data_IF_214724049176
#
_entry.id   IF_214724049176
#
_cell.length_a   1.000
_cell.length_b   1.000
_cell.length_c   1.000
_cell.angle_alpha   90.00
_cell.angle_beta   90.00
_cell.angle_gamma   90.00
#
_symmetry.space_group_name_H-M   'P 1'
#
loop_
_entity.id
_entity.type
_entity.pdbx_description
1 polymer ?
#
# COMPACT_ATOMS: atom_id res chain seq x y z
N UNK A 1 16.71 -25.33 3.84
CA UNK A 1 16.81 -26.25 3.23
C UNK A 1 15.85 -27.41 3.44
N UNK A 2 14.93 -27.47 2.25
CA UNK A 2 13.97 -28.34 2.64
C UNK A 2 12.42 -28.20 2.74
N UNK A 3 12.36 -26.48 3.06
CA UNK A 3 10.83 -26.36 3.36
C UNK A 3 10.22 -26.08 2.28
N UNK A 4 9.02 -26.70 2.64
CA UNK A 4 7.72 -26.58 1.82
C UNK A 4 6.35 -25.71 1.16
N UNK A 5 7.48 -24.55 0.96
CA UNK A 5 6.87 -23.49 0.53
C UNK A 5 6.90 -22.55 -1.07
N UNK A 6 6.19 -21.71 -1.39
CA UNK A 6 5.25 -21.77 -2.72
C UNK A 6 6.03 -19.73 -3.25
N UNK A 7 5.39 -19.80 -4.16
CA UNK A 7 5.58 -18.62 -4.97
C UNK A 7 3.96 -18.56 -5.77
N UNK A 8 3.12 -17.73 -5.37
CA UNK A 8 1.96 -18.14 -6.17
C UNK A 8 1.37 -16.81 -7.09
N UNK A 9 1.56 -16.87 -7.93
CA UNK A 9 1.33 -16.29 -9.17
C UNK A 9 -0.18 -15.78 -9.91
N UNK A 10 -0.90 -14.67 -9.75
CA UNK A 10 -2.18 -15.15 -10.11
C UNK A 10 -2.69 -14.59 -11.57
N UNK A 11 -4.09 -14.66 -12.21
CA UNK A 11 -4.36 -14.17 -13.41
C UNK A 11 -3.70 -13.31 -13.99
N UNK A 12 -3.54 -12.96 -15.04
CA UNK A 12 -3.13 -11.93 -16.12
C UNK A 12 -1.96 -10.89 -15.25
N UNK A 13 -1.42 -11.60 -14.66
CA UNK A 13 0.12 -11.25 -14.52
C UNK A 13 1.26 -10.64 -15.73
N UNK A 14 1.41 -9.25 -15.74
CA UNK A 14 2.50 -9.08 -16.21
C UNK A 14 4.26 -8.85 -15.62
N UNK A 15 5.30 -9.89 -15.72
CA UNK A 15 6.34 -9.88 -15.30
C UNK A 15 7.30 -9.52 -16.38
N UNK A 16 7.97 -7.95 -16.16
CA UNK A 16 9.03 -7.84 -17.24
C UNK A 16 10.74 -8.36 -16.80
N UNK A 17 11.90 -7.83 -18.08
CA UNK A 17 12.60 -8.27 -17.84
C UNK A 17 13.17 -8.11 -15.90
N UNK A 18 14.31 -9.56 -15.79
CA UNK A 18 15.15 -9.15 -14.52
C UNK A 18 14.07 -8.76 -13.51
N UNK A 19 12.75 -9.12 -13.52
CA UNK A 19 11.91 -9.18 -12.19
C UNK A 19 12.29 -10.33 -11.46
N UNK A 20 12.73 -10.35 -9.81
CA UNK A 20 12.78 -11.27 -9.21
C UNK A 20 12.08 -11.53 -7.87
N UNK A 21 11.37 -12.45 -7.55
CA UNK A 21 10.56 -13.32 -6.83
C UNK A 21 11.03 -13.91 -5.80
N UNK A 22 10.81 -13.97 -4.64
CA UNK A 22 11.42 -15.25 -3.74
C UNK A 22 10.12 -15.99 -3.39
N UNK A 23 10.04 -17.05 -2.97
CA UNK A 23 9.14 -17.84 -2.90
C UNK A 23 8.51 -17.55 -0.72
N UNK A 24 8.00 -17.76 -0.51
CA UNK A 24 7.86 -17.73 1.12
C UNK A 24 8.55 -18.75 1.91
N UNK A 25 9.01 -18.37 3.71
CA UNK A 25 9.23 -18.78 4.37
C UNK A 25 8.55 -19.45 5.01
N UNK A 26 8.67 -20.52 6.10
CA UNK A 26 8.28 -21.34 7.04
C UNK A 26 7.24 -20.53 7.95
N UNK A 27 7.29 -19.16 7.92
CA UNK A 27 6.39 -18.17 8.80
C UNK A 27 5.25 -18.25 8.19
N UNK A 28 4.86 -17.81 6.56
CA UNK A 28 3.42 -17.80 6.14
C UNK A 28 3.60 -18.56 5.16
N UNK A 29 4.64 -19.77 4.84
CA UNK A 29 4.62 -20.70 3.61
C UNK A 29 4.79 -19.93 2.16
N UNK A 30 4.27 -18.87 2.04
CA UNK A 30 4.15 -18.63 0.72
C UNK A 30 4.27 -17.34 0.40
N UNK A 31 4.85 -16.81 -0.61
CA UNK A 31 4.71 -15.60 -1.20
C UNK A 31 3.62 -15.13 -2.50
N UNK A 32 2.92 -14.37 -2.36
CA UNK A 32 1.74 -13.99 -3.24
C UNK A 32 1.54 -12.58 -4.20
N UNK A 33 1.23 -13.22 -5.41
CA UNK A 33 1.70 -11.93 -6.43
C UNK A 33 -0.36 -11.97 -6.83
N UNK A 34 -1.21 -11.28 -6.53
CA UNK A 34 -2.50 -11.58 -7.28
C UNK A 34 -2.25 -11.04 -8.39
N UNK A 35 -3.97 -11.21 -9.05
CA UNK A 35 -4.30 -10.99 -10.62
C UNK A 35 -3.96 -9.72 -11.03
N UNK A 36 -3.90 -9.12 -12.26
CA UNK A 36 -3.71 -8.41 -13.03
C UNK A 36 -2.81 -7.31 -12.64
N UNK A 37 -1.05 -7.95 -11.91
CA UNK A 37 -0.07 -7.09 -11.02
C UNK A 37 0.68 -7.10 -13.04
N UNK A 38 1.06 -5.50 -12.08
CA UNK A 38 2.31 -5.69 -13.49
C UNK A 38 3.63 -5.39 -12.75
N UNK A 39 4.49 -6.17 -12.95
CA UNK A 39 5.74 -6.19 -12.51
C UNK A 39 6.70 -5.41 -13.54
N UNK A 40 7.26 -4.60 -13.21
CA UNK A 40 7.93 -3.66 -14.48
C UNK A 40 9.36 -4.29 -13.94
N UNK A 41 10.41 -3.32 -15.32
CA UNK A 41 11.57 -4.30 -15.06
C UNK A 41 12.32 -4.08 -13.62
N UNK A 42 13.22 -5.15 -13.26
CA UNK A 42 14.03 -5.27 -12.20
C UNK A 42 13.46 -5.10 -10.57
N UNK A 43 12.14 -5.21 -10.90
CA UNK A 43 11.56 -5.29 -9.76
C UNK A 43 11.94 -6.26 -8.81
N UNK A 44 11.82 -6.47 -7.27
CA UNK A 44 12.32 -7.45 -6.54
C UNK A 44 10.71 -7.58 -5.54
N UNK A 45 10.46 -9.13 -5.18
CA UNK A 45 9.73 -9.03 -4.30
C UNK A 45 10.70 -9.76 -3.31
N UNK A 46 10.84 -9.85 -1.93
CA UNK A 46 11.29 -10.59 -0.98
C UNK A 46 9.81 -11.61 -0.63
N UNK A 47 10.22 -12.41 0.03
CA UNK A 47 9.41 -13.96 0.83
C UNK A 47 8.59 -13.30 1.74
N UNK A 48 7.41 -13.73 1.80
CA UNK A 48 6.62 -13.90 2.22
C UNK A 48 5.10 -12.73 2.37
N UNK A 49 5.97 -11.76 0.99
CA UNK A 49 5.21 -10.62 0.89
C UNK A 49 3.79 -11.15 0.05
N UNK A 50 2.85 -9.74 0.12
CA UNK A 50 1.44 -10.23 -0.27
C UNK A 50 1.62 -9.46 -1.61
N UNK A 51 1.45 -8.91 -2.60
CA UNK A 51 0.65 -8.18 -3.74
C UNK A 51 -0.37 -7.94 -4.09
N UNK A 52 -1.24 -7.53 -3.97
CA UNK A 52 -2.92 -6.91 -4.42
C UNK A 52 -3.13 -6.95 -5.72
N UNK A 53 -4.07 -7.55 -6.09
CA UNK A 53 -4.85 -7.73 -7.46
C UNK A 53 -4.62 -5.69 -7.83
N UNK A 54 -3.94 -6.25 -9.48
CA UNK A 54 -4.28 -4.92 -9.86
C UNK A 54 -3.02 -3.91 -10.00
N UNK A 55 -2.40 -4.38 -8.67
CA UNK A 55 -1.11 -3.61 -7.93
C UNK A 55 0.41 -2.95 -9.83
N UNK A 56 0.28 -1.93 -9.44
CA UNK A 56 1.47 -1.61 -10.76
C UNK A 56 2.61 -1.88 -9.62
N UNK A 57 4.45 -2.27 -9.79
CA UNK A 57 5.33 -2.16 -9.78
C UNK A 57 6.08 -1.53 -10.79
N UNK A 58 7.04 0.06 -10.33
CA UNK A 58 7.52 0.23 -11.64
C UNK A 58 9.03 -0.44 -11.03
N UNK A 59 9.23 0.19 -12.41
CA UNK A 59 11.28 -0.29 -12.56
C UNK A 59 11.24 -0.23 -11.60
N UNK A 60 12.55 -1.20 -10.71
CA UNK A 60 13.09 -0.95 -9.45
C UNK A 60 13.26 -0.91 -8.44
N UNK A 61 11.50 -1.18 -8.55
CA UNK A 61 11.10 -1.25 -6.88
C UNK A 61 11.10 -2.58 -6.17
N UNK A 62 11.27 -1.93 -4.99
CA UNK A 62 11.91 -3.29 -4.45
C UNK A 62 11.04 -3.31 -3.08
N UNK A 63 10.49 -4.41 -2.19
CA UNK A 63 10.06 -5.14 -1.17
C UNK A 63 11.18 -5.63 -0.37
N UNK A 64 10.90 -5.55 0.86
CA UNK A 64 11.88 -6.20 1.98
C UNK A 64 10.45 -7.69 1.96
N UNK A 65 11.02 -8.45 2.71
CA UNK A 65 10.03 -9.73 3.43
C UNK A 65 8.89 -9.02 4.14
N UNK A 66 8.09 -9.77 3.74
CA UNK A 66 6.43 -9.66 4.60
C UNK A 66 6.20 -8.01 4.26
N UNK A 67 6.00 -7.66 3.47
CA UNK A 67 5.77 -6.79 3.08
C UNK A 67 3.97 -6.97 2.06
N UNK A 68 2.79 -6.50 2.80
CA UNK A 68 1.64 -6.20 2.24
C UNK A 68 1.12 -5.09 1.46
N UNK A 69 0.94 -5.60 0.10
CA UNK A 69 0.17 -4.31 -0.66
C UNK A 69 -0.98 -4.72 -1.33
N UNK A 70 -1.79 -3.25 -0.92
CA UNK A 70 -3.50 -3.79 -0.75
C UNK A 70 -3.37 -3.28 -2.73
N UNK A 71 -4.87 -3.92 -2.74
CA UNK A 71 -5.12 -3.85 -4.25
C UNK A 71 -5.02 -2.34 -4.88
N UNK A 72 -4.46 -2.18 -6.30
CA UNK A 72 -4.60 -0.74 -7.16
C UNK A 72 -3.66 0.13 -6.31
N UNK A 73 -2.61 -0.47 -5.93
CA UNK A 73 -1.23 0.52 -5.23
C UNK A 73 -0.77 0.23 -6.02
N UNK A 74 -0.25 1.82 -6.13
CA UNK A 74 1.19 2.26 -7.33
C UNK A 74 1.99 2.41 -7.03
N UNK A 75 3.26 1.39 -6.75
CA UNK A 75 4.64 1.67 -6.62
C UNK A 75 5.69 2.23 -7.33
N UNK A 76 5.80 3.22 -7.15
CA UNK A 76 6.83 4.44 -7.92
C UNK A 76 8.33 3.51 -8.53
N UNK A 77 8.76 3.97 -9.48
CA UNK A 77 10.15 3.51 -9.80
C UNK A 77 11.27 3.73 -8.92
N UNK A 78 11.84 2.93 -8.50
CA UNK A 78 12.99 2.95 -7.56
C UNK A 78 12.65 3.03 -5.86
N UNK A 79 11.38 2.56 -5.63
CA UNK A 79 10.60 3.09 -4.05
C UNK A 79 11.19 1.41 -3.66
N UNK A 80 11.67 1.86 -2.26
CA UNK A 80 12.34 0.83 -1.30
C UNK A 80 11.47 0.50 -0.34
N UNK A 81 10.27 -0.54 0.12
CA UNK A 81 9.77 -0.67 0.77
C UNK A 81 10.58 -1.74 2.14
N UNK A 82 10.41 -1.41 3.28
CA UNK A 82 10.85 -2.05 4.30
C UNK A 82 10.33 -3.07 4.86
N UNK A 83 10.67 -4.12 5.26
CA UNK A 83 10.07 -5.43 5.72
C UNK A 83 9.00 -5.02 6.90
N UNK A 84 7.92 -5.84 6.69
CA UNK A 84 6.60 -6.00 7.66
C UNK A 84 5.86 -4.33 7.18
N UNK A 85 6.10 -3.52 6.02
CA UNK A 85 5.24 -2.62 6.28
C UNK A 85 4.20 -2.39 5.25
N UNK A 86 2.98 -2.16 5.51
CA UNK A 86 2.18 -2.23 4.81
C UNK A 86 1.61 -1.05 4.07
N UNK A 87 1.11 -1.37 2.73
CA UNK A 87 0.69 -0.05 1.77
C UNK A 87 -0.81 -0.50 1.75
N UNK A 88 -1.99 0.70 1.64
CA UNK A 88 -2.89 0.41 1.38
C UNK A 88 -3.15 0.67 0.06
N UNK A 89 -4.50 -0.07 0.04
CA UNK A 89 -4.98 -0.05 -1.15
C UNK A 89 -5.39 1.40 -1.82
N UNK A 90 -5.08 1.19 -3.16
CA UNK A 90 -5.34 2.46 -4.00
C UNK A 90 -4.73 3.38 -4.13
N UNK A 91 -3.27 3.63 -2.85
CA UNK A 91 -2.59 4.53 -2.42
C UNK A 91 -1.52 4.42 -4.04
N UNK A 92 -0.72 5.64 -3.89
CA UNK A 92 0.58 5.65 -4.56
C UNK A 92 2.23 6.25 -3.80
N UNK A 93 2.49 5.46 -4.01
CA UNK A 93 4.38 6.41 -3.54
C UNK A 93 4.89 6.56 -4.84
N UNK A 94 5.67 8.29 -4.26
CA UNK A 94 6.71 8.86 -5.60
C UNK A 94 7.74 7.51 -5.73
N UNK A 95 8.18 7.87 -7.10
CA UNK A 95 9.29 7.31 -7.71
C UNK A 95 10.79 7.83 -6.67
N UNK A 96 11.67 6.68 -6.45
CA UNK A 96 13.35 7.01 -5.40
C UNK A 96 12.93 7.51 -3.93
N UNK A 97 11.51 6.88 -3.61
CA UNK A 97 11.72 6.99 -1.80
C UNK A 97 11.43 5.81 -1.25
N UNK A 98 11.51 6.06 0.09
CA UNK A 98 12.06 5.02 1.02
C UNK A 98 10.69 4.70 2.28
N UNK A 99 9.60 4.10 1.87
CA UNK A 99 8.67 3.87 2.64
C UNK A 99 9.30 2.53 4.43
N UNK A 100 9.08 3.08 5.09
CA UNK A 100 9.87 3.07 6.69
C UNK A 100 8.50 2.42 7.61
N UNK A 101 7.34 2.81 7.35
CA UNK A 101 6.27 2.99 7.91
C UNK A 101 5.14 2.65 6.82
N UNK A 102 3.69 1.99 7.43
CA UNK A 102 2.48 1.96 6.89
C UNK A 102 1.77 3.17 6.06
N UNK A 103 1.62 3.04 4.88
CA UNK A 103 1.20 3.48 3.76
C UNK A 103 -0.76 3.79 4.15
N UNK A 104 -1.30 4.51 4.60
CA UNK A 104 -2.92 4.24 4.53
C UNK A 104 -3.55 4.35 3.11
N UNK A 105 -4.79 3.77 3.05
CA UNK A 105 -5.19 3.42 1.64
C UNK A 105 -5.84 4.85 0.87
N UNK A 106 -5.73 5.12 -0.33
CA UNK A 106 -5.95 6.50 -1.03
C UNK A 106 -4.97 7.04 -1.25
N UNK A 107 -4.23 7.31 -0.40
CA UNK A 107 -3.07 8.69 -0.46
C UNK A 107 -1.80 8.47 -1.55
N UNK A 108 -1.74 9.83 -1.67
CA UNK A 108 -0.31 9.96 -2.02
C UNK A 108 0.86 10.27 -1.23
N UNK A 109 1.78 9.60 -1.49
CA UNK A 109 2.78 10.27 -0.51
C UNK A 109 3.93 9.97 -1.34
N UNK A 110 5.04 10.89 -0.66
CA UNK A 110 6.81 11.35 -1.11
C UNK A 110 7.23 12.18 -0.01
N UNK A 111 8.43 12.28 -0.68
CA UNK A 111 9.51 13.30 0.10
C UNK A 111 10.28 12.31 1.02
N UNK A 112 11.17 12.86 1.44
CA UNK A 112 12.46 12.05 2.72
C UNK A 112 12.76 12.83 4.17
N UNK A 113 12.13 12.99 5.19
CA UNK A 113 11.08 11.21 5.15
C UNK A 113 9.77 11.25 4.12
N UNK A 114 9.76 9.66 4.22
CA UNK A 114 8.24 9.88 3.05
C UNK A 114 6.99 10.39 3.83
N UNK A 115 5.82 11.11 2.99
CA UNK A 115 5.20 11.84 4.25
C UNK A 115 3.76 12.29 3.22
N UNK A 116 2.54 12.27 3.97
CA UNK A 116 1.40 12.78 3.23
C UNK A 116 1.34 13.74 2.39
N UNK A 117 0.82 13.66 0.93
CA UNK A 117 1.51 14.68 -0.18
C UNK A 117 -0.61 15.07 -0.07
N UNK A 118 -1.13 14.19 -0.08
CA UNK A 118 -2.63 14.50 -0.46
C UNK A 118 -3.60 12.54 -0.84
N UNK A 119 -4.76 12.67 -1.01
CA UNK A 119 -5.60 11.67 -1.70
C UNK A 119 -5.18 11.37 -3.39
N UNK A 120 -4.76 10.12 -3.59
CA UNK A 120 -4.80 9.88 -5.14
C UNK A 120 -5.96 9.89 -5.59
N UNK A 121 -6.17 11.58 -6.02
CA UNK A 121 -7.49 11.85 -7.03
C UNK A 121 -7.58 11.64 -8.13
N UNK A 122 -6.49 11.44 -9.05
CA UNK A 122 -6.20 10.76 -9.93
C UNK A 122 -6.65 9.50 -10.41
N UNK A 123 -6.28 8.47 -9.54
CA UNK A 123 -6.39 7.06 -9.18
C UNK A 123 -7.96 6.59 -9.15
N UNK A 124 -7.86 7.04 -8.20
CA UNK A 124 -9.78 7.33 -7.46
C UNK A 124 -10.26 7.67 -8.42
N UNK A 125 -9.97 8.90 -9.41
CA UNK A 125 -11.25 9.02 -10.67
C UNK A 125 -11.47 8.07 -11.29
N UNK A 126 -10.05 7.78 -11.93
CA UNK A 126 -10.20 6.61 -13.17
C UNK A 126 -10.60 5.28 -12.78
N UNK A 127 -10.76 5.00 -11.18
CA UNK A 127 -11.73 4.07 -10.91
C UNK A 127 -12.80 3.77 -10.52
N UNK A 128 -13.61 5.48 -10.77
CA UNK A 128 -14.96 5.77 -10.82
C UNK A 128 -15.35 6.24 -9.16
N UNK A 129 -14.40 6.29 -8.41
CA UNK A 129 -14.98 6.88 -7.42
C UNK A 129 -15.52 8.40 -7.55
N UNK A 130 -16.92 8.55 -7.04
CA UNK A 130 -17.92 9.62 -7.13
C UNK A 130 -16.76 11.09 -6.41
N UNK A 131 -17.52 11.93 -6.94
CA UNK A 131 -16.41 13.73 -6.14
C UNK A 131 -16.75 13.56 -4.82
N UNK A 132 -17.96 12.87 -4.21
CA UNK A 132 -18.45 13.14 -2.84
C UNK A 132 -17.74 12.11 -2.18
N UNK A 133 -17.43 10.50 -2.43
CA UNK A 133 -16.29 9.91 -1.76
C UNK A 133 -14.71 10.40 -1.88
N UNK A 134 -14.50 10.85 -2.50
CA UNK A 134 -12.96 11.28 -3.01
C UNK A 134 -13.12 12.64 -1.80
N UNK A 135 -14.13 13.74 -2.24
CA UNK A 135 -14.03 14.50 -0.89
C UNK A 135 -13.99 14.20 0.65
N UNK A 136 -15.04 13.49 0.59
CA UNK A 136 -15.22 12.59 2.11
C UNK A 136 -13.87 12.25 2.57
N UNK A 137 -13.10 11.25 1.31
CA UNK A 137 -11.64 10.74 2.29
C UNK A 137 -11.00 11.74 2.40
N UNK A 138 -10.83 12.89 1.39
CA UNK A 138 -10.27 14.12 1.73
C UNK A 138 -10.46 14.98 3.30
N UNK A 139 -11.47 14.82 3.91
CA UNK A 139 -11.62 15.49 4.43
C UNK A 139 -11.16 14.34 5.77
N UNK A 140 -11.46 13.14 5.53
CA UNK A 140 -11.16 12.27 7.02
C UNK A 140 -9.43 12.32 7.09
N UNK A 141 -8.73 12.87 5.96
CA UNK A 141 -7.44 12.60 5.89
C UNK A 141 -6.92 13.96 6.34
N UNK A 142 -7.23 15.03 6.15
CA UNK A 142 -7.22 16.29 6.75
C UNK A 142 -6.94 16.28 8.15
N UNK A 143 -8.67 15.75 8.81
CA UNK A 143 -8.31 15.38 10.11
C UNK A 143 -7.05 15.07 10.73
N UNK A 144 -6.75 13.49 10.08
CA UNK A 144 -5.75 12.56 10.71
C UNK A 144 -4.49 13.34 10.79
N UNK A 145 -4.30 13.94 9.48
CA UNK A 145 -2.72 14.48 9.28
C UNK A 145 -2.11 15.78 9.51
N UNK A 146 -3.38 16.75 9.03
CA UNK A 146 -2.88 18.17 9.73
C UNK A 146 -3.80 18.73 10.39
N UNK A 147 -4.60 18.00 11.39
CA UNK A 147 -5.19 18.71 12.34
C UNK A 147 -3.98 18.80 13.74
N UNK A 148 -4.20 19.54 14.45
CA UNK A 148 -3.14 20.11 15.74
C UNK A 148 -3.56 18.87 16.66
N UNK A 149 -4.48 18.00 16.46
CA UNK A 149 -4.40 16.88 17.68
C UNK A 149 -3.28 15.47 16.83
N UNK A 150 -2.95 14.61 18.77
CA UNK A 150 -2.46 13.79 17.76
C UNK A 150 -3.46 12.68 17.64
N UNK A 151 -2.46 11.82 16.76
CA UNK A 151 -3.17 10.09 16.15
C UNK A 151 -3.79 9.73 16.68
N UNK A 152 -4.36 9.21 18.07
CA UNK A 152 -5.01 9.22 18.76
C UNK A 152 -6.43 9.63 18.75
N UNK A 153 -6.28 10.89 18.80
CA UNK A 153 -7.39 11.88 19.37
C UNK A 153 -8.45 12.01 17.79
N UNK A 154 -6.66 12.33 16.82
CA UNK A 154 -7.62 12.47 15.41
C UNK A 154 -8.51 11.14 15.24
N UNK A 155 -8.14 9.57 15.14
CA UNK A 155 -8.46 8.62 15.26
C UNK A 155 -10.18 8.56 15.98
N UNK A 156 -9.98 9.25 17.09
CA UNK A 156 -11.42 8.83 17.92
C UNK A 156 -12.12 9.85 17.17
N UNK A 157 -11.81 11.33 16.95
CA UNK A 157 -12.46 12.23 16.27
C UNK A 157 -12.85 11.94 15.04
N UNK A 158 -12.23 11.04 13.71
CA UNK A 158 -13.05 10.58 12.54
C UNK A 158 -14.31 9.00 13.10
N UNK A 159 -13.84 8.65 14.04
CA UNK A 159 -15.08 7.15 14.30
C UNK A 159 -16.13 8.30 14.89
N UNK A 160 -15.98 9.58 15.05
CA UNK A 160 -17.13 9.90 16.05
C UNK A 160 -18.12 10.83 15.15
N UNK A 161 -17.54 11.71 14.24
CA UNK A 161 -17.88 12.32 13.24
C UNK A 161 -17.94 12.40 11.73
N UNK A 162 -17.18 11.21 11.47
CA UNK A 162 -18.07 11.02 9.98
C UNK A 162 -18.24 9.24 9.33
N UNK A 163 -19.61 9.68 8.67
CA UNK A 163 -20.32 8.28 8.03
C UNK A 163 -19.22 7.50 7.53
N UNK A 164 -19.71 6.31 8.52
CA UNK A 164 -19.23 4.93 8.08
C UNK A 164 -19.49 4.34 7.17
N UNK A 165 -19.05 5.07 5.72
CA UNK A 165 -18.96 4.15 4.52
C UNK A 165 -17.71 3.11 4.58
N UNK A 166 -17.67 2.32 3.55
CA UNK A 166 -16.86 1.28 3.59
C UNK A 166 -15.51 1.70 3.06
N UNK A 167 -15.29 3.29 2.65
CA UNK A 167 -13.79 3.36 2.67
C UNK A 167 -13.80 4.11 3.80
N UNK A 168 -14.24 4.73 4.54
CA UNK A 168 -13.94 5.00 6.01
C UNK A 168 -13.33 3.99 6.71
N UNK A 169 -14.23 3.15 6.73
CA UNK A 169 -14.04 1.87 7.62
C UNK A 169 -12.72 1.22 7.73
N UNK A 170 -12.12 0.80 5.89
CA UNK A 170 -10.90 0.52 5.48
C UNK A 170 -10.13 1.29 5.97
N UNK A 171 -10.35 2.55 6.68
CA UNK A 171 -8.93 3.43 6.22
C UNK A 171 -9.07 3.79 8.06
N UNK A 172 -9.95 3.05 8.72
CA UNK A 172 -9.70 3.03 10.32
C UNK A 172 -8.64 2.09 11.15
N UNK A 173 -9.65 0.76 10.17
CA UNK A 173 -8.69 -0.69 10.15
C UNK A 173 -7.32 -0.38 9.79
N UNK A 174 -7.44 0.08 9.10
CA UNK A 174 -5.91 -0.18 8.43
C UNK A 174 -4.86 1.09 9.17
N UNK A 175 -5.55 2.02 10.20
CA UNK A 175 -4.68 3.04 11.36
C UNK A 175 -4.73 1.98 12.32
N UNK A 176 -5.94 1.26 12.84
CA UNK A 176 -5.96 0.82 14.11
C UNK A 176 -5.09 -0.87 13.90
N UNK A 177 -4.40 -1.28 12.82
CA UNK A 177 -3.85 -2.74 12.61
C UNK A 177 -2.43 -2.35 12.36
N UNK A 178 -2.17 -0.59 12.14
CA UNK A 178 -1.17 -0.43 12.00
C UNK A 178 0.23 -0.78 13.10
N UNK A 179 1.36 -1.71 12.63
CA UNK A 179 2.68 -1.89 13.58
C UNK A 179 3.57 -1.31 13.54
N UNK A 180 4.11 -0.97 12.38
CA UNK A 180 5.06 -0.51 11.61
C UNK A 180 4.88 1.42 12.05
N UNK A 181 3.76 1.75 12.35
CA UNK A 181 2.99 2.88 12.37
C UNK A 181 2.88 4.15 11.13
N UNK A 182 2.05 4.76 11.12
CA UNK A 182 1.67 5.65 9.80
C UNK A 182 3.08 6.19 9.68
N UNK A 183 3.17 6.95 8.43
CA UNK A 183 3.74 7.70 8.07
C UNK A 183 3.57 9.47 8.64
#
# INVERSE_FOLDING_TARGET
NGEKTFTIIGENVTIRESVTINRGTTALGQTVVGDNVLLMACTHVAHDCVVGNNTIMANLATLGGHVEIGEWANIGGGVVIHQFVKIGEQSLIGGGFCAKQDVPPYVVVAGHPLRFIGINKIGLTRRGFSENKRLLIKKVYRQFFVSKKNRGQALSSIKNNFDKTDEIKKIINFIENSERGII
#
